data_IF_094608740483
#
_entry.id   IF_094608740483
#
_cell.length_a   1.000
_cell.length_b   1.000
_cell.length_c   1.000
_cell.angle_alpha   90.00
_cell.angle_beta   90.00
_cell.angle_gamma   90.00
#
_symmetry.space_group_name_H-M   'P 1'
#
loop_
_entity.id
_entity.type
_entity.pdbx_description
1 polymer ?
#
# COMPACT_ATOMS: atom_id res chain seq x y z
N UNK A 1 113.15 -85.71 -101.64
CA UNK A 1 111.73 -84.22 -101.50
C UNK A 1 110.68 -85.24 -101.93
N UNK A 2 110.50 -85.19 -100.70
CA UNK A 2 109.35 -85.79 -100.38
C UNK A 2 108.15 -85.24 -101.46
N UNK A 3 107.64 -86.36 -102.30
CA UNK A 3 106.19 -85.94 -103.37
C UNK A 3 104.96 -85.59 -102.66
N UNK A 4 103.84 -85.30 -103.05
CA UNK A 4 102.71 -84.75 -102.87
C UNK A 4 102.03 -86.13 -102.08
N UNK A 5 102.58 -87.35 -103.10
CA UNK A 5 102.26 -89.16 -102.95
C UNK A 5 102.25 -89.51 -101.60
N UNK A 6 103.77 -89.02 -100.84
CA UNK A 6 103.88 -89.20 -99.26
C UNK A 6 103.65 -88.47 -98.32
N UNK A 7 103.16 -87.19 -98.49
CA UNK A 7 102.15 -86.50 -97.69
C UNK A 7 100.76 -87.57 -97.66
N UNK A 8 100.44 -87.84 -98.87
CA UNK A 8 99.08 -88.28 -99.27
C UNK A 8 99.31 -89.54 -98.26
N UNK A 9 100.26 -90.38 -98.35
CA UNK A 9 100.25 -91.90 -97.68
C UNK A 9 100.49 -91.32 -96.11
N UNK A 10 101.35 -90.01 -95.94
CA UNK A 10 101.40 -89.90 -94.44
C UNK A 10 99.99 -89.40 -93.62
N UNK A 11 98.88 -88.71 -94.58
CA UNK A 11 97.45 -88.10 -94.54
C UNK A 11 96.58 -89.49 -94.57
N UNK A 12 97.06 -90.41 -95.27
CA UNK A 12 96.07 -91.81 -95.50
C UNK A 12 96.66 -92.73 -94.11
N UNK A 13 98.00 -92.52 -93.58
CA UNK A 13 98.30 -93.57 -92.51
C UNK A 13 97.57 -92.80 -91.40
N UNK A 14 97.72 -91.78 -91.12
CA UNK A 14 96.68 -91.02 -90.08
C UNK A 14 95.31 -90.77 -89.81
N UNK A 15 94.54 -91.33 -91.22
CA UNK A 15 93.33 -91.53 -90.91
C UNK A 15 93.25 -92.99 -91.08
N UNK A 16 93.94 -93.87 -91.83
CA UNK A 16 93.63 -95.46 -91.44
C UNK A 16 94.38 -95.98 -89.73
N UNK A 17 95.10 -95.37 -89.47
CA UNK A 17 95.20 -95.26 -87.86
C UNK A 17 93.72 -95.08 -86.94
N UNK A 18 93.30 -95.75 -87.41
CA UNK A 18 91.45 -95.90 -86.55
C UNK A 18 92.07 -95.86 -85.41
N UNK A 19 92.79 -96.81 -84.93
CA UNK A 19 93.12 -96.28 -83.09
C UNK A 19 93.40 -94.98 -82.36
N UNK A 20 94.53 -94.09 -83.67
CA UNK A 20 94.73 -93.09 -83.02
C UNK A 20 93.63 -91.88 -83.01
N UNK A 21 93.24 -91.73 -83.99
CA UNK A 21 91.56 -91.13 -84.55
C UNK A 21 90.62 -91.16 -83.60
N UNK A 22 90.56 -92.64 -82.90
CA UNK A 22 89.59 -92.99 -82.25
C UNK A 22 89.73 -92.78 -80.71
N UNK A 23 91.16 -92.69 -80.24
CA UNK A 23 91.63 -92.31 -79.10
C UNK A 23 91.53 -90.68 -78.78
N UNK A 24 91.52 -89.89 -79.97
CA UNK A 24 91.27 -88.32 -79.38
C UNK A 24 89.83 -88.03 -79.90
N UNK A 25 88.88 -88.55 -80.02
CA UNK A 25 87.43 -88.60 -80.35
C UNK A 25 87.53 -88.55 -79.04
N UNK A 26 87.27 -89.77 -78.63
CA UNK A 26 87.05 -90.95 -76.83
C UNK A 26 87.73 -89.87 -75.94
N UNK A 27 88.57 -89.24 -76.34
CA UNK A 27 89.38 -88.57 -74.89
C UNK A 27 88.39 -87.11 -74.97
N UNK A 28 88.28 -86.38 -76.32
CA UNK A 28 86.95 -84.89 -76.35
C UNK A 28 85.79 -85.53 -75.89
N UNK A 29 85.16 -86.44 -76.28
CA UNK A 29 84.17 -87.23 -75.37
C UNK A 29 83.79 -87.23 -74.56
N UNK A 30 85.14 -87.94 -73.51
CA UNK A 30 85.27 -88.13 -72.49
C UNK A 30 85.07 -86.58 -71.45
N UNK A 31 85.70 -85.66 -72.43
CA UNK A 31 85.71 -84.04 -71.52
C UNK A 31 84.42 -83.42 -71.91
N UNK A 32 83.84 -83.86 -72.63
CA UNK A 32 82.38 -82.93 -72.78
C UNK A 32 81.54 -83.70 -72.01
N UNK A 33 81.85 -84.67 -72.07
CA UNK A 33 81.14 -85.86 -70.97
C UNK A 33 80.78 -85.68 -69.80
N UNK A 34 82.05 -85.43 -69.34
CA UNK A 34 82.87 -84.64 -67.85
C UNK A 34 82.17 -83.50 -66.94
N UNK A 35 82.32 -82.67 -68.45
CA UNK A 35 81.63 -81.12 -68.45
C UNK A 35 80.41 -81.42 -67.91
N UNK A 36 79.70 -81.82 -68.89
CA UNK A 36 77.89 -82.16 -68.85
C UNK A 36 77.78 -82.37 -67.68
N UNK A 37 78.53 -83.48 -66.92
CA UNK A 37 77.91 -84.24 -65.48
C UNK A 37 78.34 -83.40 -64.57
N UNK A 38 79.36 -82.38 -64.71
CA UNK A 38 79.96 -81.31 -64.01
C UNK A 38 78.55 -80.00 -63.96
N UNK A 39 78.17 -79.81 -64.68
CA UNK A 39 77.41 -78.68 -65.60
C UNK A 39 76.01 -79.17 -64.74
N UNK A 40 75.47 -80.21 -64.85
CA UNK A 40 74.72 -80.91 -64.58
C UNK A 40 74.05 -81.28 -63.15
N UNK A 41 75.09 -81.50 -61.93
CA UNK A 41 75.28 -81.60 -60.91
C UNK A 41 75.26 -80.12 -60.25
N UNK A 42 75.85 -79.14 -60.93
CA UNK A 42 75.92 -77.51 -60.21
C UNK A 42 74.35 -77.24 -60.64
N UNK A 43 73.59 -77.29 -61.79
CA UNK A 43 72.05 -77.51 -61.86
C UNK A 43 70.96 -77.78 -61.16
N UNK A 44 71.10 -79.30 -61.20
CA UNK A 44 70.85 -79.94 -60.11
C UNK A 44 71.21 -79.23 -58.43
N UNK A 45 71.93 -78.86 -58.04
CA UNK A 45 72.21 -78.14 -56.75
C UNK A 45 71.68 -76.63 -57.16
N UNK A 46 71.68 -75.64 -57.64
CA UNK A 46 71.01 -75.00 -58.09
C UNK A 46 70.00 -75.06 -57.90
N UNK A 47 68.89 -75.82 -58.39
CA UNK A 47 67.63 -76.35 -58.93
C UNK A 47 66.82 -76.32 -56.87
N UNK A 48 67.93 -77.02 -56.29
CA UNK A 48 67.35 -77.70 -55.12
C UNK A 48 67.30 -76.16 -54.39
N UNK A 49 68.32 -75.29 -54.47
CA UNK A 49 68.86 -73.93 -53.59
C UNK A 49 67.24 -72.95 -54.08
N UNK A 50 66.66 -73.35 -55.37
CA UNK A 50 65.68 -72.50 -55.65
C UNK A 50 64.53 -73.03 -54.84
N UNK A 51 64.45 -74.45 -55.42
CA UNK A 51 63.09 -75.19 -54.52
C UNK A 51 63.44 -75.05 -52.65
N UNK A 52 64.47 -74.84 -51.99
CA UNK A 52 64.18 -74.03 -50.65
C UNK A 52 63.79 -72.96 -50.26
N UNK A 53 65.05 -72.07 -51.52
CA UNK A 53 64.60 -70.76 -50.72
C UNK A 53 62.71 -70.16 -51.15
N UNK A 54 62.07 -71.11 -52.13
CA UNK A 54 60.66 -70.86 -52.71
C UNK A 54 59.84 -71.70 -51.37
N UNK A 55 59.96 -72.48 -50.85
CA UNK A 55 59.54 -73.25 -48.98
C UNK A 55 59.10 -72.38 -48.28
N UNK A 56 60.85 -72.05 -48.08
CA UNK A 56 61.31 -70.56 -46.84
C UNK A 56 60.20 -69.21 -47.04
N UNK A 57 60.28 -68.28 -48.21
CA UNK A 57 59.42 -67.59 -48.54
C UNK A 57 57.68 -68.05 -48.51
N UNK A 58 57.32 -69.07 -48.96
CA UNK A 58 56.29 -69.53 -48.80
C UNK A 58 55.86 -69.76 -47.17
N UNK A 59 56.50 -70.52 -46.39
CA UNK A 59 56.34 -70.13 -45.06
C UNK A 59 56.38 -69.29 -44.42
N UNK A 60 57.16 -68.17 -45.03
CA UNK A 60 57.20 -66.38 -44.25
C UNK A 60 56.29 -65.92 -44.70
N UNK A 61 55.61 -65.96 -45.71
CA UNK A 61 54.14 -65.66 -46.19
C UNK A 61 53.06 -65.58 -45.42
N UNK A 62 52.74 -67.75 -45.25
CA UNK A 62 52.12 -67.65 -44.01
C UNK A 62 52.17 -67.13 -42.63
N UNK A 63 53.26 -67.02 -42.38
CA UNK A 63 53.34 -66.64 -40.95
C UNK A 63 53.06 -65.34 -40.70
N UNK A 64 53.67 -64.17 -41.99
CA UNK A 64 53.30 -63.07 -41.64
C UNK A 64 51.55 -62.70 -42.24
N UNK A 65 51.27 -63.26 -42.80
CA UNK A 65 49.38 -63.28 -43.14
C UNK A 65 49.35 -63.44 -41.74
N UNK A 66 49.25 -64.99 -40.98
CA UNK A 66 49.23 -65.20 -39.72
C UNK A 66 49.28 -64.10 -38.86
N UNK A 67 50.39 -63.41 -38.72
CA UNK A 67 51.05 -62.06 -37.97
C UNK A 67 49.34 -61.09 -37.66
N UNK A 68 49.69 -60.74 -38.98
CA UNK A 68 48.54 -59.89 -39.25
C UNK A 68 47.14 -59.89 -39.03
N UNK A 69 46.48 -60.93 -38.99
CA UNK A 69 45.50 -61.14 -38.95
C UNK A 69 45.63 -61.67 -37.43
N UNK A 70 46.29 -61.94 -36.48
CA UNK A 70 46.34 -61.70 -35.09
C UNK A 70 46.10 -60.43 -34.67
N UNK A 71 47.58 -59.25 -35.24
CA UNK A 71 47.13 -58.25 -35.14
C UNK A 71 46.22 -57.69 -35.23
N UNK A 72 45.23 -57.80 -36.12
CA UNK A 72 43.90 -57.08 -36.13
C UNK A 72 43.12 -57.51 -35.16
N UNK A 73 42.75 -58.61 -35.28
CA UNK A 73 41.87 -59.48 -34.02
C UNK A 73 42.23 -58.76 -32.65
N UNK A 74 43.72 -58.36 -32.36
CA UNK A 74 43.61 -57.47 -30.80
C UNK A 74 43.66 -56.29 -31.20
N UNK A 75 43.86 -55.90 -32.19
CA UNK A 75 43.10 -54.32 -32.69
C UNK A 75 41.56 -54.03 -32.24
N UNK A 76 40.97 -54.93 -32.83
CA UNK A 76 39.30 -55.13 -32.96
C UNK A 76 38.89 -55.54 -31.71
N UNK A 77 39.40 -56.19 -30.50
CA UNK A 77 38.99 -56.46 -29.24
C UNK A 77 39.55 -55.38 -28.45
N UNK A 78 41.32 -54.56 -29.19
CA UNK A 78 41.16 -53.23 -28.13
C UNK A 78 40.11 -52.32 -28.43
N UNK A 79 39.53 -52.13 -29.61
CA UNK A 79 38.50 -51.19 -30.09
C UNK A 79 37.42 -51.35 -29.18
N UNK A 80 36.63 -52.61 -29.08
CA UNK A 80 35.67 -53.17 -28.46
C UNK A 80 35.57 -53.00 -26.90
N UNK A 81 36.49 -53.11 -26.27
CA UNK A 81 37.04 -53.09 -24.73
C UNK A 81 37.20 -51.27 -24.74
N UNK A 82 37.66 -50.68 -25.44
CA UNK A 82 37.32 -48.86 -25.08
C UNK A 82 35.84 -48.61 -25.44
N UNK A 83 35.44 -49.11 -26.66
CA UNK A 83 33.63 -48.86 -26.62
C UNK A 83 32.86 -49.13 -25.54
N UNK A 84 33.44 -50.79 -24.76
CA UNK A 84 32.26 -50.95 -24.18
C UNK A 84 32.68 -50.19 -22.41
N UNK A 85 34.20 -49.98 -22.78
CA UNK A 85 34.22 -48.62 -21.08
C UNK A 85 33.80 -47.37 -20.90
N UNK A 86 33.79 -46.86 -22.07
CA UNK A 86 33.09 -45.47 -22.76
C UNK A 86 31.90 -45.40 -22.74
N UNK A 87 30.85 -46.51 -23.18
CA UNK A 87 29.53 -46.99 -22.90
C UNK A 87 29.20 -47.29 -21.17
N UNK A 88 29.49 -47.58 -20.25
CA UNK A 88 30.03 -47.81 -18.92
C UNK A 88 30.19 -46.58 -18.34
N UNK A 89 31.03 -45.59 -18.91
CA UNK A 89 31.32 -44.24 -18.33
C UNK A 89 29.97 -43.22 -18.59
N UNK A 90 29.34 -43.20 -19.86
CA UNK A 90 28.24 -42.71 -20.14
C UNK A 90 27.23 -42.89 -19.37
N UNK A 91 26.77 -44.36 -19.11
CA UNK A 91 25.86 -44.62 -17.92
C UNK A 91 25.88 -44.27 -17.08
N UNK A 92 27.01 -43.84 -16.32
CA UNK A 92 27.76 -43.90 -14.94
C UNK A 92 27.62 -42.50 -15.08
N UNK A 93 28.04 -41.68 -15.88
CA UNK A 93 28.02 -40.17 -16.07
C UNK A 93 26.70 -39.61 -15.68
N UNK A 94 25.71 -40.48 -17.09
CA UNK A 94 23.72 -40.36 -17.12
C UNK A 94 23.61 -40.68 -15.51
N UNK A 95 23.74 -41.73 -14.75
CA UNK A 95 22.85 -41.95 -13.50
C UNK A 95 23.78 -40.74 -12.77
N UNK A 96 25.04 -40.24 -12.63
CA UNK A 96 25.48 -39.14 -11.58
C UNK A 96 24.50 -37.98 -11.98
N UNK A 97 24.32 -37.50 -13.24
CA UNK A 97 23.77 -36.30 -13.01
C UNK A 97 21.87 -36.40 -12.95
N UNK A 98 21.32 -37.69 -13.29
CA UNK A 98 20.06 -37.77 -13.12
C UNK A 98 19.78 -37.80 -11.09
N UNK A 99 20.70 -38.46 -10.53
CA UNK A 99 21.34 -38.31 -9.43
C UNK A 99 21.16 -36.86 -8.50
N UNK A 100 22.23 -36.23 -8.93
CA UNK A 100 22.24 -34.81 -8.68
C UNK A 100 21.13 -33.89 -9.52
N UNK A 101 20.12 -34.35 -10.11
CA UNK A 101 18.81 -33.64 -10.45
C UNK A 101 18.15 -33.38 -9.48
N UNK A 102 17.70 -35.11 -9.09
CA UNK A 102 16.90 -35.51 -8.38
C UNK A 102 16.85 -35.02 -7.20
N UNK A 103 18.16 -34.70 -6.47
CA UNK A 103 18.45 -33.81 -5.48
C UNK A 103 18.60 -32.40 -4.97
N UNK A 104 18.84 -32.21 -6.33
CA UNK A 104 18.02 -30.50 -6.57
C UNK A 104 16.50 -30.24 -6.30
N UNK A 105 16.14 -31.02 -7.29
CA UNK A 105 14.47 -30.53 -7.16
C UNK A 105 13.95 -31.23 -5.80
N UNK A 106 14.70 -32.35 -4.87
CA UNK A 106 14.41 -32.35 -3.36
C UNK A 106 14.19 -31.42 -2.87
N UNK A 107 15.40 -30.55 -2.37
CA UNK A 107 16.02 -29.44 -1.81
C UNK A 107 15.06 -28.23 -2.45
N UNK A 108 14.79 -27.74 -3.65
CA UNK A 108 13.82 -27.46 -4.17
C UNK A 108 12.42 -27.28 -3.72
N UNK A 109 11.97 -28.82 -3.46
CA UNK A 109 10.93 -28.58 -2.73
C UNK A 109 10.73 -28.55 -1.34
N UNK A 110 12.03 -28.79 -1.14
CA UNK A 110 11.78 -28.52 0.43
C UNK A 110 11.80 -26.64 1.04
N UNK A 111 12.58 -25.95 0.12
CA UNK A 111 13.15 -24.73 0.53
C UNK A 111 11.43 -24.05 -0.07
N UNK A 112 10.21 -24.42 -0.96
CA UNK A 112 9.49 -23.91 -1.38
C UNK A 112 8.47 -24.17 -0.23
N UNK A 113 8.17 -25.32 0.76
CA UNK A 113 8.06 -25.49 1.82
C UNK A 113 7.78 -24.80 2.94
N UNK A 114 9.17 -25.20 3.38
CA UNK A 114 9.57 -24.19 4.42
C UNK A 114 8.96 -22.19 4.16
N UNK A 115 9.46 -21.69 2.33
CA UNK A 115 9.08 -20.31 1.97
C UNK A 115 7.70 -19.99 2.25
N UNK A 116 6.80 -21.03 2.25
CA UNK A 116 5.46 -21.04 2.17
C UNK A 116 4.99 -20.97 3.86
N UNK A 117 5.81 -21.95 4.67
CA UNK A 117 5.01 -21.75 6.12
C UNK A 117 6.19 -20.30 6.52
N UNK A 118 6.94 -20.14 6.55
CA UNK A 118 7.28 -18.19 6.65
C UNK A 118 6.04 -17.78 6.31
N UNK A 119 5.82 -17.17 5.56
CA UNK A 119 4.47 -17.17 4.61
C UNK A 119 3.54 -16.76 5.84
N UNK A 120 3.04 -18.16 5.92
CA UNK A 120 1.85 -18.15 6.83
C UNK A 120 2.46 -18.04 8.48
N UNK A 121 3.85 -18.07 8.79
CA UNK A 121 4.03 -17.77 10.19
C UNK A 121 3.36 -15.88 10.38
N UNK A 122 4.13 -15.17 9.13
CA UNK A 122 4.20 -13.86 9.28
C UNK A 122 2.06 -13.23 9.02
N UNK A 123 1.48 -14.07 8.14
CA UNK A 123 0.34 -13.77 8.55
C UNK A 123 -0.36 -14.28 9.88
N UNK A 124 -0.18 -15.37 10.28
CA UNK A 124 -0.66 -15.44 11.80
C UNK A 124 -0.04 -14.68 12.82
N UNK A 125 1.58 -13.63 12.65
CA UNK A 125 1.65 -12.88 13.27
C UNK A 125 0.71 -11.77 13.33
N UNK A 126 0.13 -11.32 12.34
CA UNK A 126 -0.21 -9.80 12.06
C UNK A 126 -1.65 -10.13 12.42
N UNK A 127 -2.01 -11.89 12.29
CA UNK A 127 -3.72 -11.62 12.97
C UNK A 127 -3.81 -11.60 14.40
N UNK A 128 -2.98 -12.16 15.03
CA UNK A 128 -2.57 -12.32 16.49
C UNK A 128 -2.36 -11.02 16.48
N UNK A 129 -1.22 -10.00 16.17
CA UNK A 129 -1.56 -8.86 16.37
C UNK A 129 -2.67 -8.18 16.13
N UNK A 130 -3.68 -8.17 15.28
CA UNK A 130 -4.65 -7.48 15.53
C UNK A 130 -5.46 -7.89 16.17
N UNK A 131 -5.58 -9.43 16.45
CA UNK A 131 -6.64 -9.99 17.53
C UNK A 131 -6.08 -9.14 19.13
N UNK A 132 -5.22 -9.26 19.40
CA UNK A 132 -4.54 -8.60 20.30
C UNK A 132 -4.89 -7.01 20.65
N UNK A 133 -4.88 -6.35 19.42
CA UNK A 133 -5.52 -4.87 19.05
C UNK A 133 -7.55 -4.69 19.11
N UNK A 134 -7.82 -5.83 18.83
CA UNK A 134 -9.35 -6.12 18.74
C UNK A 134 -9.80 -6.33 20.28
N UNK A 135 -9.11 -7.33 21.46
CA UNK A 135 -9.40 -7.11 22.28
C UNK A 135 -9.21 -6.61 23.38
N UNK A 136 -8.00 -5.32 23.07
CA UNK A 136 -7.91 -4.63 23.97
C UNK A 136 -8.93 -3.72 23.93
N UNK A 137 -9.31 -2.94 22.50
CA UNK A 137 -10.85 -1.95 21.92
C UNK A 137 -11.76 -2.69 23.27
N UNK A 138 -11.97 -3.45 22.64
CA UNK A 138 -13.30 -4.86 23.64
C UNK A 138 -13.33 -3.78 24.98
N UNK A 139 -11.92 -4.76 25.90
CA UNK A 139 -11.71 -4.49 27.24
C UNK A 139 -12.24 -2.70 27.53
N UNK A 140 -11.49 -1.75 26.57
CA UNK A 140 -11.85 -0.64 26.58
C UNK A 140 -13.49 -0.19 26.74
N UNK A 141 -13.96 -0.75 25.84
CA UNK A 141 -15.42 -0.67 25.53
C UNK A 141 -16.50 -0.86 26.50
N UNK A 142 -15.94 -2.44 27.29
CA UNK A 142 -16.36 -2.87 28.37
C UNK A 142 -16.11 -2.00 29.50
N UNK A 143 -15.20 -1.36 30.18
CA UNK A 143 -14.69 -0.95 31.32
C UNK A 143 -15.53 0.84 31.00
N UNK A 144 -16.10 1.56 30.06
CA UNK A 144 -16.59 2.33 29.55
C UNK A 144 -18.00 2.26 29.93
N UNK A 145 -18.86 1.07 29.32
CA UNK A 145 -19.92 0.73 29.70
C UNK A 145 -20.41 0.28 30.76
N UNK A 146 -19.66 0.09 31.83
CA UNK A 146 -20.03 -0.26 33.24
C UNK A 146 -19.29 1.39 33.69
N UNK A 147 -19.08 1.94 33.26
CA UNK A 147 -19.08 3.75 34.09
C UNK A 147 -20.21 4.22 33.68
N UNK A 148 -20.26 3.94 32.19
CA UNK A 148 -22.04 4.50 32.08
C UNK A 148 -23.23 3.82 33.03
N UNK A 149 -22.96 2.67 33.45
CA UNK A 149 -23.89 2.09 33.74
C UNK A 149 -23.68 2.18 35.68
N UNK A 150 -23.36 2.93 36.18
CA UNK A 150 -22.64 3.08 37.49
C UNK A 150 -23.10 4.58 37.48
N UNK A 151 -23.19 5.49 36.53
CA UNK A 151 -23.42 6.56 36.33
C UNK A 151 -25.34 6.88 36.20
N UNK A 152 -25.91 5.89 35.46
CA UNK A 152 -26.87 5.79 35.25
C UNK A 152 -27.81 4.92 37.28
N UNK A 153 -27.08 4.29 37.23
CA UNK A 153 -27.24 3.63 38.77
C UNK A 153 -27.70 5.19 39.65
N UNK A 154 -26.32 5.76 39.74
CA UNK A 154 -25.90 6.96 40.25
C UNK A 154 -27.75 8.25 40.65
N UNK A 155 -27.91 8.15 38.60
CA UNK A 155 -28.54 9.38 38.32
C UNK A 155 -29.92 9.00 38.90
N UNK A 156 -30.23 7.55 38.87
CA UNK A 156 -31.59 6.78 39.08
C UNK A 156 -31.85 7.19 40.79
N UNK A 157 -30.69 6.34 41.20
CA UNK A 157 -30.98 6.87 42.93
C UNK A 157 -31.13 8.01 43.18
N UNK A 158 -30.91 9.13 42.94
CA UNK A 158 -30.74 10.63 43.51
C UNK A 158 -32.39 11.26 42.73
N UNK A 159 -32.77 11.17 41.91
CA UNK A 159 -34.13 10.70 41.16
C UNK A 159 -35.06 10.52 42.04
N UNK A 160 -34.75 8.69 42.66
CA UNK A 160 -35.87 8.16 43.82
C UNK A 160 -35.73 9.23 45.13
N UNK A 161 -34.46 9.53 45.35
CA UNK A 161 -34.08 10.38 46.74
C UNK A 161 -35.39 11.78 46.83
N UNK A 162 -35.31 12.28 45.35
CA UNK A 162 -36.16 13.25 45.29
C UNK A 162 -37.61 13.72 45.55
N UNK A 163 -37.58 12.25 44.72
CA UNK A 163 -39.08 11.84 45.11
C UNK A 163 -40.04 11.33 46.30
N UNK A 164 -39.08 10.54 47.06
CA UNK A 164 -39.62 10.06 48.10
C UNK A 164 -39.57 11.30 49.11
N UNK A 165 -38.30 12.17 48.96
CA UNK A 165 -38.46 13.51 49.37
C UNK A 165 -39.88 14.46 49.41
N UNK A 166 -40.13 14.43 48.04
CA UNK A 166 -41.24 15.26 47.80
C UNK A 166 -42.60 14.94 48.08
N UNK A 167 -42.66 13.56 47.84
CA UNK A 167 -44.11 12.69 48.40
C UNK A 167 -43.63 12.84 49.92
N UNK A 168 -43.03 12.72 50.75
CA UNK A 168 -43.06 13.15 52.50
C UNK A 168 -43.26 14.79 52.45
N UNK A 169 -43.27 15.36 51.63
CA UNK A 169 -42.97 16.76 52.10
C UNK A 169 -44.99 17.09 51.79
N UNK A 170 -45.52 16.43 50.32
CA UNK A 170 -46.61 16.56 50.52
C UNK A 170 -47.66 16.15 51.04
N UNK A 171 -47.32 14.46 52.17
CA UNK A 171 -48.01 14.18 52.76
C UNK A 171 -48.16 14.83 54.07
N UNK A 172 -47.04 15.15 54.49
CA UNK A 172 -46.73 16.21 55.60
C UNK A 172 -47.86 17.91 55.00
N UNK A 173 -47.73 18.04 54.08
CA UNK A 173 -48.49 19.07 53.48
C UNK A 173 -49.80 18.79 53.39
N UNK A 174 -50.41 17.72 52.89
CA UNK A 174 -51.97 17.37 53.20
C UNK A 174 -52.17 16.68 54.96
N UNK A 175 -51.53 16.58 55.97
CA UNK A 175 -51.60 16.53 57.30
C UNK A 175 -52.04 17.80 58.08
N UNK A 176 -50.97 19.14 57.73
CA UNK A 176 -50.93 20.26 57.97
C UNK A 176 -52.62 20.72 57.42
N UNK A 177 -52.36 21.29 56.44
CA UNK A 177 -54.17 21.36 55.72
C UNK A 177 -55.03 20.39 56.90
N UNK A 178 -54.84 19.13 57.03
CA UNK A 178 -55.88 18.98 57.89
C UNK A 178 -56.56 19.51 58.96
N UNK A 179 -55.30 19.34 60.10
CA UNK A 179 -55.03 19.69 61.14
C UNK A 179 -55.49 21.61 61.29
N UNK A 180 -55.19 22.58 59.99
CA UNK A 180 -55.74 23.86 59.83
C UNK A 180 -57.24 24.16 59.44
N UNK A 181 -57.83 23.11 59.18
CA UNK A 181 -59.08 22.77 58.82
C UNK A 181 -59.98 22.56 60.33
N UNK A 182 -59.37 21.59 60.83
CA UNK A 182 -59.65 21.04 62.03
C UNK A 182 -59.75 22.46 63.14
N UNK A 183 -58.50 23.48 62.87
CA UNK A 183 -58.64 24.35 63.96
C UNK A 183 -59.28 25.61 63.19
N UNK A 184 -59.58 25.98 62.25
CA UNK A 184 -60.60 26.86 61.66
C UNK A 184 -61.74 25.84 61.59
N UNK A 185 -62.02 25.19 62.07
CA UNK A 185 -63.48 24.69 62.50
C UNK A 185 -63.91 25.09 63.89
N UNK A 186 -62.44 24.77 64.85
CA UNK A 186 -62.82 24.95 65.85
C UNK A 186 -62.89 26.62 66.28
N UNK A 187 -62.41 27.52 65.08
CA UNK A 187 -62.31 28.88 65.34
C UNK A 187 -63.82 29.35 64.63
N UNK A 188 -64.27 28.65 63.85
CA UNK A 188 -65.51 29.26 63.25
C UNK A 188 -66.56 28.93 64.49
N UNK A 189 -66.75 27.96 65.51
CA UNK A 189 -67.66 28.36 66.48
C UNK A 189 -67.64 28.87 67.53
N UNK A 190 -66.19 30.01 67.25
CA UNK A 190 -66.36 31.11 68.52
C UNK A 190 -66.96 32.21 67.42
N UNK A 191 -67.95 33.64 68.01
CA UNK A 191 -68.26 33.80 67.53
C UNK A 191 -66.97 35.29 66.98
N UNK A 192 -67.29 36.38 65.99
CA UNK A 192 -66.12 36.93 65.36
C UNK A 192 -66.05 37.95 65.90
N UNK A 193 -64.22 37.98 66.31
CA UNK A 193 -63.50 39.17 66.53
C UNK A 193 -63.00 39.57 65.02
N UNK A 194 -63.19 40.88 64.66
CA UNK A 194 -62.53 41.03 63.70
C UNK A 194 -61.17 42.20 64.19
N UNK A 195 -60.32 41.34 63.22
CA UNK A 195 -58.88 41.84 62.84
C UNK A 195 -58.83 42.28 61.44
N UNK A 196 -58.33 43.14 61.01
CA UNK A 196 -57.54 43.89 60.13
C UNK A 196 -56.26 43.33 60.03
N UNK A 197 -55.39 42.32 58.98
CA UNK A 197 -53.52 42.73 58.54
C UNK A 197 -54.01 43.11 57.32
N UNK A 198 -52.99 43.87 56.76
CA UNK A 198 -52.45 44.01 56.02
C UNK A 198 -51.88 43.17 54.93
N UNK A 199 -51.75 43.51 53.82
CA UNK A 199 -50.75 42.36 52.63
C UNK A 199 -49.15 42.36 52.81
N UNK A 200 -48.67 40.73 52.95
CA UNK A 200 -47.28 40.60 52.91
C UNK A 200 -46.94 40.40 51.50
N UNK A 201 -45.95 41.52 50.93
CA UNK A 201 -45.78 40.60 49.94
C UNK A 201 -44.93 39.31 49.80
N UNK A 202 -44.90 38.72 48.77
CA UNK A 202 -44.35 36.97 48.79
C UNK A 202 -42.92 37.45 48.32
N UNK A 203 -41.44 37.00 48.47
CA UNK A 203 -40.75 36.75 48.23
C UNK A 203 -40.71 35.46 47.06
N UNK A 204 -40.43 36.11 46.01
CA UNK A 204 -40.32 35.48 44.98
C UNK A 204 -38.27 35.03 44.86
N UNK A 205 -38.04 33.81 44.14
CA UNK A 205 -36.59 33.59 44.85
C UNK A 205 -35.93 33.78 43.02
N UNK A 206 -35.61 34.36 43.15
CA UNK A 206 -35.08 34.67 41.63
C UNK A 206 -33.65 34.25 41.56
N UNK A 207 -33.61 32.94 40.61
CA UNK A 207 -32.29 32.40 40.08
C UNK A 207 -31.73 33.40 39.12
N UNK A 208 -30.94 35.07 39.12
CA UNK A 208 -30.61 35.74 38.19
C UNK A 208 -30.09 35.52 37.53
N UNK A 209 -30.52 34.75 36.48
CA UNK A 209 -29.90 35.30 35.08
C UNK A 209 -31.36 35.00 33.80
N UNK A 210 -32.02 36.21 33.84
CA UNK A 210 -33.28 36.30 33.16
C UNK A 210 -32.53 36.55 31.61
N UNK A 211 -32.59 35.30 30.99
CA UNK A 211 -31.97 34.85 29.87
C UNK A 211 -33.36 35.53 28.62
N UNK A 212 -34.51 36.08 28.99
CA UNK A 212 -34.86 37.07 28.26
C UNK A 212 -34.82 38.40 28.29
N UNK A 213 -33.77 39.14 29.00
CA UNK A 213 -33.09 40.40 28.92
C UNK A 213 -32.90 40.96 27.07
N UNK A 214 -33.71 41.17 26.69
CA UNK A 214 -33.49 41.39 25.43
C UNK A 214 -33.24 43.40 25.23
N UNK A 215 -33.68 43.51 26.64
CA UNK A 215 -33.38 45.42 26.47
C UNK A 215 -32.37 46.00 26.23
N UNK A 216 -31.65 46.25 25.32
CA UNK A 216 -30.86 47.36 25.07
C UNK A 216 -29.59 47.91 25.46
N UNK A 217 -28.88 46.64 26.47
CA UNK A 217 -27.40 47.16 27.43
C UNK A 217 -26.55 46.60 26.92
N UNK A 218 -24.98 46.72 27.21
CA UNK A 218 -23.91 45.81 27.29
C UNK A 218 -23.94 44.72 27.68
N UNK A 219 -23.31 43.49 26.90
CA UNK A 219 -22.80 42.98 26.34
C UNK A 219 -23.18 41.32 27.75
N UNK A 220 -23.13 41.98 28.81
CA UNK A 220 -22.70 40.96 30.54
C UNK A 220 -23.54 39.85 30.48
N UNK A 221 -24.85 39.68 29.88
CA UNK A 221 -25.52 38.55 29.90
C UNK A 221 -25.33 37.01 28.84
N UNK A 222 -25.00 37.77 28.17
CA UNK A 222 -24.91 37.35 26.41
C UNK A 222 -23.84 36.62 26.48
N UNK A 223 -22.61 37.35 26.85
CA UNK A 223 -21.13 37.08 26.83
C UNK A 223 -20.65 35.46 27.83
N UNK A 224 -21.84 35.91 29.21
CA UNK A 224 -21.68 35.04 30.29
C UNK A 224 -22.56 33.26 29.54
N UNK A 225 -23.59 33.27 28.98
CA UNK A 225 -24.30 32.38 29.18
C UNK A 225 -23.69 31.52 27.56
N UNK A 226 -22.92 32.27 26.54
CA UNK A 226 -21.91 31.89 26.11
C UNK A 226 -20.65 31.08 26.89
N UNK A 227 -20.32 31.76 27.24
CA UNK A 227 -18.89 31.36 28.38
C UNK A 227 -19.47 30.36 28.90
N UNK A 228 -20.89 30.28 29.16
CA UNK A 228 -21.15 28.83 30.04
C UNK A 228 -21.24 27.44 29.18
N UNK A 229 -21.70 27.69 27.96
CA UNK A 229 -21.80 26.55 26.80
C UNK A 229 -20.44 26.18 26.66
N UNK A 230 -19.71 27.01 26.63
CA UNK A 230 -18.35 26.99 26.14
C UNK A 230 -17.65 26.09 26.92
N UNK A 231 -18.25 26.69 28.21
CA UNK A 231 -17.65 25.73 29.74
C UNK A 231 -17.47 24.59 29.91
N UNK A 232 -18.99 23.81 29.33
CA UNK A 232 -19.47 22.32 29.05
C UNK A 232 -18.86 21.76 28.01
N UNK A 233 -17.93 22.31 27.34
CA UNK A 233 -17.85 21.50 26.19
C UNK A 233 -15.84 21.10 26.01
N UNK A 234 -15.46 19.90 25.71
CA UNK A 234 -14.33 19.45 25.95
C UNK A 234 -13.26 19.09 24.69
N UNK A 235 -12.43 19.14 24.42
CA UNK A 235 -11.74 18.30 23.46
C UNK A 235 -12.15 19.16 22.20
N UNK A 236 -12.17 18.61 20.71
CA UNK A 236 -12.17 18.66 19.52
C UNK A 236 -14.43 19.40 19.23
N UNK A 237 -14.50 19.24 20.09
CA UNK A 237 -16.10 20.43 20.35
C UNK A 237 -15.87 21.80 20.97
N UNK A 238 -15.10 22.00 22.05
CA UNK A 238 -14.61 23.15 22.04
C UNK A 238 -13.96 23.64 21.20
N UNK A 239 -13.13 23.20 20.47
CA UNK A 239 -11.94 23.79 19.82
C UNK A 239 -12.79 24.03 18.38
N UNK A 240 -13.30 23.13 18.10
CA UNK A 240 -14.63 23.48 16.73
C UNK A 240 -15.76 24.59 17.05
N UNK A 241 -15.25 24.99 18.32
CA UNK A 241 -17.23 25.99 18.71
C UNK A 241 -16.37 27.16 18.83
N UNK A 242 -15.01 27.47 19.42
CA UNK A 242 -14.38 28.28 19.08
C UNK A 242 -13.85 29.01 18.17
N UNK A 243 -13.50 28.34 16.95
CA UNK A 243 -13.11 28.70 15.58
C UNK A 243 -14.53 29.01 14.70
N UNK A 244 -15.66 28.47 15.10
CA UNK A 244 -16.58 28.67 14.32
C UNK A 244 -17.94 29.76 14.92
N UNK A 245 -17.79 29.93 16.05
CA UNK A 245 -18.48 30.51 17.24
C UNK A 245 -17.94 31.74 17.71
N UNK A 246 -16.67 31.57 18.83
CA UNK A 246 -15.95 32.66 19.59
C UNK A 246 -15.15 33.54 18.78
N UNK A 247 -14.34 32.93 17.48
CA UNK A 247 -13.69 33.87 16.40
C UNK A 247 -15.08 34.53 15.79
N UNK A 248 -16.55 35.21 15.60
CA UNK A 248 -17.05 35.34 14.93
C UNK A 248 -17.94 36.39 15.93
N UNK A 249 -18.19 37.37 15.59
CA UNK A 249 -18.66 39.14 15.75
C UNK A 249 -20.36 38.70 15.68
N UNK A 250 -20.54 38.36 14.26
CA UNK A 250 -22.16 38.97 14.04
C UNK A 250 -22.40 37.45 13.14
N UNK A 251 -24.16 37.59 12.96
CA UNK A 251 -24.80 36.56 12.50
C UNK A 251 -25.39 37.11 11.08
N UNK A 252 -24.81 36.74 10.02
CA UNK A 252 -25.17 36.05 8.64
C UNK A 252 -26.31 35.59 8.19
N UNK A 253 -27.56 36.67 7.67
CA UNK A 253 -29.10 35.59 7.29
C UNK A 253 -28.78 35.99 5.81
N UNK A 254 -28.48 34.51 5.05
CA UNK A 254 -27.69 34.28 3.70
C UNK A 254 -28.73 34.57 2.94
N UNK A 255 -29.92 34.02 3.16
CA UNK A 255 -31.26 34.15 2.10
C UNK A 255 -31.46 35.13 2.00
N UNK A 256 -31.62 36.33 2.79
CA UNK A 256 -32.63 37.84 3.37
C UNK A 256 -31.26 38.88 2.78
N UNK A 257 -31.71 39.57 1.67
CA UNK A 257 -30.54 40.84 1.11
C UNK A 257 -31.71 42.21 1.63
N UNK A 258 -30.88 43.24 2.15
CA UNK A 258 -31.22 44.38 2.64
C UNK A 258 -31.91 45.41 1.34
N UNK A 259 -32.71 44.78 0.48
CA UNK A 259 -33.44 45.03 -0.39
C UNK A 259 -34.96 45.33 -0.01
N UNK A 260 -35.33 44.51 1.87
CA UNK A 260 -36.26 43.95 1.99
C UNK A 260 -37.72 45.07 2.13
N UNK A 261 -37.18 45.80 2.23
CA UNK A 261 -38.10 47.57 1.93
C UNK A 261 -38.27 47.38 3.89
N UNK A 262 -37.93 46.47 5.03
CA UNK A 262 -38.71 46.46 5.82
C UNK A 262 -37.57 47.58 7.07
N UNK A 263 -38.40 48.36 7.92
CA UNK A 263 -37.66 49.19 8.75
C UNK A 263 -36.63 48.64 9.54
N UNK A 264 -37.18 47.16 9.98
CA UNK A 264 -36.16 46.47 10.88
C UNK A 264 -36.30 44.47 10.94
N UNK A 265 -35.82 44.42 11.82
CA UNK A 265 -35.87 42.50 11.57
C UNK A 265 -37.07 42.34 12.52
N UNK A 266 -37.57 42.76 12.92
CA UNK A 266 -38.99 42.35 13.86
C UNK A 266 -40.33 42.12 12.56
N UNK A 267 -39.68 43.69 11.46
CA UNK A 267 -41.19 43.42 10.87
C UNK A 267 -40.94 42.62 9.35
N UNK A 268 -39.15 42.02 9.35
CA UNK A 268 -39.24 40.98 8.80
C UNK A 268 -39.52 39.67 8.89
N UNK A 269 -39.90 39.42 10.01
CA UNK A 269 -40.48 38.43 11.35
C UNK A 269 -41.72 37.72 10.98
N UNK A 270 -42.17 36.71 10.32
CA UNK A 270 -43.72 36.60 10.41
C UNK A 270 -44.38 36.65 8.90
N UNK A 271 -43.53 37.10 8.42
CA UNK A 271 -43.72 37.96 7.00
C UNK A 271 -43.84 36.85 5.81
N UNK A 272 -44.53 36.61 4.37
CA UNK A 272 -44.29 35.27 3.77
C UNK A 272 -43.41 35.67 2.79
N UNK A 273 -43.14 34.83 2.04
CA UNK A 273 -41.83 35.38 0.55
C UNK A 273 -42.27 36.39 -0.17
N UNK A 274 -43.58 35.77 -0.56
CA UNK A 274 -44.11 37.14 -0.77
C UNK A 274 -44.67 38.77 -0.30
N UNK A 275 -44.75 38.50 0.39
CA UNK A 275 -44.74 40.00 1.56
C UNK A 275 -43.43 40.39 1.87
N UNK A 276 -42.11 40.03 1.13
CA UNK A 276 -40.82 40.36 1.88
C UNK A 276 -40.34 40.78 0.01
N UNK A 277 -40.64 40.49 -1.18
CA UNK A 277 -40.49 40.60 -1.99
C UNK A 277 -39.07 40.40 -2.62
N UNK A 278 -39.55 40.32 -4.03
CA UNK A 278 -38.10 39.18 -4.97
C UNK A 278 -36.93 39.82 -4.50
N UNK A 279 -36.14 41.03 -4.28
CA UNK A 279 -35.55 42.20 -4.19
C UNK A 279 -35.26 41.95 -2.83
N UNK A 280 -35.83 41.46 -2.15
CA UNK A 280 -35.29 41.14 -0.36
C UNK A 280 -35.27 39.51 0.15
N UNK A 281 -35.15 39.03 -0.80
CA UNK A 281 -34.87 37.53 -0.95
C UNK A 281 -33.79 37.20 -1.64
N UNK A 282 -32.89 36.28 -1.19
CA UNK A 282 -31.87 35.76 -2.35
C UNK A 282 -32.57 34.49 -3.18
N UNK A 283 -32.29 34.43 -4.89
CA UNK A 283 -33.24 33.39 -5.45
C UNK A 283 -33.20 31.99 -5.24
N UNK A 284 -31.44 32.11 -4.82
CA UNK A 284 -30.76 30.62 -4.64
C UNK A 284 -31.05 29.35 -4.02
N UNK A 285 -32.65 29.58 -2.94
CA UNK A 285 -33.33 28.71 -2.56
C UNK A 285 -34.61 28.48 -2.98
N UNK A 286 -35.15 28.92 -3.67
CA UNK A 286 -36.74 29.02 -4.72
C UNK A 286 -37.30 28.69 -3.40
N UNK A 287 -38.01 29.22 -2.81
CA UNK A 287 -38.90 29.52 -1.89
C UNK A 287 -40.19 29.59 -2.59
N UNK A 288 -41.17 28.64 -1.72
CA UNK A 288 -42.12 28.68 -2.00
C UNK A 288 -43.08 29.75 -1.81
N UNK A 289 -44.03 31.27 -2.28
CA UNK A 289 -44.51 32.21 -2.45
C UNK A 289 -45.20 32.71 -0.61
N UNK A 290 -45.85 31.08 -0.16
CA UNK A 290 -46.31 31.22 1.04
C UNK A 290 -45.31 30.85 2.74
N UNK A 291 -43.82 30.54 1.95
CA UNK A 291 -42.78 30.39 2.96
C UNK A 291 -43.15 31.76 4.30
N UNK A 292 -43.27 31.44 5.38
CA UNK A 292 -42.98 32.23 6.52
C UNK A 292 -41.52 32.88 6.89
N UNK A 293 -40.93 33.68 6.58
CA UNK A 293 -39.74 34.09 7.22
C UNK A 293 -39.97 34.07 8.65
N UNK A 294 -39.22 33.14 9.67
CA UNK A 294 -39.05 32.89 10.98
C UNK A 294 -38.07 33.54 11.33
N UNK A 295 -37.60 34.44 12.38
CA UNK A 295 -36.64 35.19 12.72
C UNK A 295 -36.48 34.99 14.09
N UNK A 296 -37.16 33.97 14.82
CA UNK A 296 -37.12 33.80 16.54
C UNK A 296 -37.63 32.33 16.54
N UNK A 297 -37.59 31.71 17.47
CA UNK A 297 -37.74 30.26 18.00
C UNK A 297 -39.18 29.48 17.78
N UNK A 298 -39.28 28.53 17.17
CA UNK A 298 -40.37 27.92 16.54
C UNK A 298 -41.51 27.28 17.77
N UNK A 299 -40.81 27.11 18.84
CA UNK A 299 -41.79 26.73 19.84
C UNK A 299 -41.18 26.46 21.53
N UNK A 300 -40.28 27.07 21.14
CA UNK A 300 -39.29 27.47 22.51
C UNK A 300 -38.04 28.40 22.63
N UNK A 301 -37.48 28.83 24.15
CA UNK A 301 -36.20 29.36 24.25
C UNK A 301 -35.06 29.04 23.41
N UNK A 302 -35.46 27.28 23.12
CA UNK A 302 -34.05 26.60 22.91
C UNK A 302 -33.97 25.61 21.56
N UNK A 303 -35.16 26.11 20.92
CA UNK A 303 -35.39 25.09 19.57
C UNK A 303 -35.58 26.66 18.81
N UNK A 304 -34.76 27.15 18.59
CA UNK A 304 -34.08 28.08 16.88
C UNK A 304 -34.01 27.43 16.21
N UNK A 305 -34.81 28.02 14.41
CA UNK A 305 -34.63 27.27 13.08
C UNK A 305 -34.50 28.27 12.18
N UNK A 306 -33.21 28.39 11.65
CA UNK A 306 -32.52 29.32 10.73
C UNK A 306 -32.49 29.01 9.57
N UNK A 307 -32.79 27.61 9.19
CA UNK A 307 -32.80 27.38 7.81
C UNK A 307 -33.02 27.88 6.80
N UNK A 308 -34.24 28.84 7.32
CA UNK A 308 -35.38 29.30 5.90
C UNK A 308 -34.23 30.01 5.24
N UNK A 309 -33.72 31.17 6.81
CA UNK A 309 -32.78 32.37 6.27
C UNK A 309 -31.72 32.20 5.85
N UNK A 310 -30.62 30.93 5.92
CA UNK A 310 -29.35 30.60 5.88
C UNK A 310 -28.99 31.25 7.20
N UNK A 311 -28.59 31.25 8.83
CA UNK A 311 -28.44 32.46 9.31
C UNK A 311 -26.99 31.22 9.42
N UNK A 312 -25.90 32.39 9.88
CA UNK A 312 -24.69 31.61 10.17
C UNK A 312 -23.21 32.74 10.63
N UNK A 313 -22.11 32.49 11.21
CA UNK A 313 -21.55 33.09 12.11
C UNK A 313 -20.78 33.98 10.62
N UNK A 314 -20.00 34.96 11.29
CA UNK A 314 -19.89 36.22 10.24
C UNK A 314 -18.88 37.22 11.03
N UNK A 315 -17.86 37.60 10.16
CA UNK A 315 -17.70 38.79 10.35
C UNK A 315 -17.46 40.06 9.75
N UNK A 316 -18.39 40.13 9.19
CA UNK A 316 -19.00 40.99 7.72
C UNK A 316 -19.86 41.67 8.51
N UNK A 317 -19.54 43.44 8.49
CA UNK A 317 -20.42 44.76 8.92
C UNK A 317 -21.25 44.38 9.62
N UNK A 318 -22.21 44.95 10.57
CA UNK A 318 -23.81 45.15 10.45
C UNK A 318 -24.46 45.77 9.70
N UNK A 319 -25.32 45.42 8.95
CA UNK A 319 -26.28 46.63 8.05
C UNK A 319 -28.07 46.18 8.47
N UNK A 320 -28.84 47.51 7.89
CA UNK A 320 -29.92 47.38 8.17
C UNK A 320 -30.86 46.69 6.94
N UNK A 321 -31.47 45.57 7.67
CA UNK A 321 -32.27 44.99 6.38
C UNK A 321 -33.20 46.35 5.01
N UNK A 322 -32.98 47.86 5.27
CA UNK A 322 -33.80 48.11 4.11
C UNK A 322 -32.78 49.04 3.64
N UNK A 323 -31.12 48.56 3.67
CA UNK A 323 -30.23 49.37 3.19
C UNK A 323 -29.81 49.80 1.48
N UNK A 324 -30.86 49.13 1.37
CA UNK A 324 -31.10 48.89 -0.50
C UNK A 324 -30.01 48.74 -1.20
N UNK A 325 -28.74 48.18 -1.11
CA UNK A 325 -27.43 47.65 -1.74
C UNK A 325 -27.17 46.61 -2.02
N UNK A 326 -28.13 45.50 -2.30
CA UNK A 326 -28.69 44.21 -2.58
C UNK A 326 -27.60 43.25 -1.99
N UNK A 327 -26.97 43.75 -0.58
CA UNK A 327 -26.25 42.79 0.19
C UNK A 327 -26.83 41.59 1.50
N UNK A 328 -26.28 41.09 1.68
CA UNK A 328 -27.00 40.01 2.94
C UNK A 328 -27.45 40.91 4.15
N UNK A 329 -28.17 40.79 4.94
CA UNK A 329 -28.49 41.13 6.21
C UNK A 329 -27.93 40.32 7.07
N UNK A 330 -26.99 41.10 7.79
CA UNK A 330 -26.05 40.84 8.95
C UNK A 330 -26.52 41.60 10.19
N UNK A 331 -26.93 40.70 10.94
CA UNK A 331 -27.34 41.03 12.73
C UNK A 331 -26.32 40.93 13.81
N UNK A 332 -25.97 42.04 14.75
CA UNK A 332 -25.04 42.29 15.51
C UNK A 332 -25.13 41.55 16.46
N UNK A 333 -23.85 40.75 16.69
CA UNK A 333 -24.11 39.72 17.81
C UNK A 333 -24.36 38.17 17.40
N UNK A 334 -24.10 37.27 18.04
CA UNK A 334 -24.33 35.91 17.88
C UNK A 334 -25.17 35.48 19.28
N UNK A 335 -26.28 34.92 18.98
CA UNK A 335 -27.21 35.02 20.21
C UNK A 335 -26.92 33.60 20.70
N UNK A 336 -27.32 33.15 21.85
CA UNK A 336 -26.86 31.59 22.73
C UNK A 336 -28.05 30.86 21.69
N UNK A 337 -29.28 31.03 21.49
CA UNK A 337 -29.55 30.10 20.72
C UNK A 337 -29.09 30.02 19.18
N UNK A 338 -28.67 30.86 18.55
CA UNK A 338 -28.05 30.45 17.46
C UNK A 338 -26.67 29.93 17.35
N UNK A 339 -26.08 29.67 18.49
CA UNK A 339 -24.72 29.35 18.78
C UNK A 339 -25.45 27.56 18.83
N UNK A 340 -26.28 27.66 20.19
CA UNK A 340 -26.77 25.83 20.29
C UNK A 340 -27.47 25.21 18.71
N UNK A 341 -28.19 26.45 17.88
CA UNK A 341 -27.94 25.79 16.60
C UNK A 341 -27.45 25.08 15.89
N UNK A 342 -26.25 26.30 15.58
CA UNK A 342 -25.32 25.83 14.41
C UNK A 342 -24.33 24.88 15.70
N UNK A 343 -24.18 24.88 16.47
CA UNK A 343 -23.71 23.71 17.08
C UNK A 343 -24.28 21.65 16.60
N UNK A 344 -25.59 22.24 17.01
CA UNK A 344 -26.60 20.80 16.69
C UNK A 344 -26.57 20.35 15.09
N UNK A 345 -26.35 21.46 14.44
CA UNK A 345 -26.77 21.33 12.89
C UNK A 345 -25.29 21.15 12.18
N UNK A 346 -24.58 21.89 12.68
CA UNK A 346 -23.10 21.73 11.96
C UNK A 346 -22.20 20.95 12.53
N UNK A 347 -22.14 20.16 13.69
CA UNK A 347 -21.18 19.83 14.75
C UNK A 347 -20.91 18.73 14.21
N UNK A 348 -22.42 18.00 14.21
CA UNK A 348 -22.49 16.57 13.51
C UNK A 348 -22.06 16.12 12.40
N UNK A 349 -22.39 17.27 10.96
CA UNK A 349 -21.60 17.14 10.21
C UNK A 349 -20.09 17.20 9.98
N UNK A 350 -19.82 17.71 10.37
CA UNK A 350 -18.55 17.74 10.78
C UNK A 350 -17.57 16.49 11.80
N UNK A 351 -18.54 15.96 11.93
CA UNK A 351 -17.94 14.68 13.16
C UNK A 351 -17.91 13.14 12.03
N UNK A 352 -19.18 13.49 10.94
CA UNK A 352 -19.39 12.66 10.27
C UNK A 352 -18.04 12.90 8.65
N UNK A 353 -17.82 14.29 8.55
CA UNK A 353 -16.59 14.63 7.50
C UNK A 353 -14.95 14.11 8.12
N UNK A 354 -15.34 14.04 9.36
CA UNK A 354 -13.88 13.34 10.35
C UNK A 354 -13.67 12.05 10.15
N UNK A 355 -15.03 11.24 10.15
CA UNK A 355 -14.96 10.23 10.30
C UNK A 355 -14.84 9.45 8.97
N UNK A 356 -15.20 10.24 7.94
CA UNK A 356 -14.84 10.18 6.47
C UNK A 356 -13.34 10.09 5.97
N UNK A 357 -13.09 11.40 6.58
CA UNK A 357 -11.20 11.12 6.80
C UNK A 357 -10.38 10.21 7.34
N UNK A 358 -10.87 9.57 8.64
CA UNK A 358 -10.11 8.59 9.42
C UNK A 358 -10.36 7.30 8.79
N UNK A 359 -11.83 6.77 8.14
CA UNK A 359 -11.79 5.60 7.44
C UNK A 359 -11.54 5.81 6.43
N UNK A 360 -10.94 6.40 5.37
CA UNK A 360 -10.55 6.45 4.46
C UNK A 360 -11.59 7.13 2.97
N UNK A 361 -12.86 7.22 3.13
CA UNK A 361 -13.70 7.61 2.44
C UNK A 361 -13.73 8.99 1.59
N UNK A 362 -13.24 9.99 2.12
CA UNK A 362 -12.91 11.15 1.13
C UNK A 362 -11.91 10.86 -0.20
N UNK A 363 -12.60 10.59 -1.17
CA UNK A 363 -11.63 10.97 -2.47
C UNK A 363 -12.21 12.05 -3.55
N UNK A 364 -11.11 11.95 -3.96
CA UNK A 364 -10.91 13.17 -5.16
C UNK A 364 -12.50 13.40 -5.56
N UNK A 365 -13.36 12.41 -6.56
CA UNK A 365 -14.17 12.20 -7.03
C UNK A 365 -14.34 13.81 -7.73
N UNK A 366 -15.59 14.20 -8.30
CA UNK A 366 -15.65 14.99 -8.92
C UNK A 366 -15.02 17.05 -8.59
N UNK A 367 -13.88 16.70 -7.43
CA UNK A 367 -13.24 18.19 -6.66
C UNK A 367 -12.09 18.10 -7.24
N UNK A 368 -11.77 19.47 -7.79
CA UNK A 368 -10.36 20.41 -8.18
C UNK A 368 -9.24 19.49 -6.51
N UNK A 369 -8.37 19.40 -7.38
CA UNK A 369 -7.30 19.33 -6.24
C UNK A 369 -7.27 20.53 -5.60
N UNK A 370 -7.27 21.93 -5.91
CA UNK A 370 -7.15 22.47 -4.79
C UNK A 370 -8.60 22.73 -3.93
N UNK A 371 -9.40 22.25 -3.76
CA UNK A 371 -10.77 22.35 -2.89
C UNK A 371 -10.43 21.11 -2.40
N UNK A 372 -10.00 20.01 -2.59
CA UNK A 372 -9.62 18.84 -1.91
C UNK A 372 -8.92 18.93 -1.06
N UNK A 373 -7.61 19.57 -1.04
CA UNK A 373 -6.51 20.20 -0.45
C UNK A 373 -7.14 20.87 0.70
N UNK A 374 -8.09 22.07 0.25
CA UNK A 374 -8.29 22.76 1.50
C UNK A 374 -9.40 22.30 1.99
N UNK A 375 -10.22 21.11 1.90
CA UNK A 375 -10.80 20.09 2.49
C UNK A 375 -9.74 19.25 3.63
N UNK A 376 -8.92 18.86 2.86
CA UNK A 376 -7.83 18.14 3.75
C UNK A 376 -7.33 18.45 5.16
N UNK A 377 -6.96 20.20 4.38
CA UNK A 377 -6.34 21.39 5.29
C UNK A 377 -7.33 21.66 6.63
N UNK A 378 -8.57 22.00 6.02
CA UNK A 378 -9.66 22.07 7.03
C UNK A 378 -9.97 21.38 8.14
N UNK A 379 -9.89 20.27 7.82
CA UNK A 379 -10.43 18.81 8.85
C UNK A 379 -9.15 18.50 9.34
N UNK A 380 -7.75 18.46 8.85
CA UNK A 380 -6.55 18.22 9.54
C UNK A 380 -6.26 19.60 10.82
N UNK A 381 -6.40 20.63 10.02
CA UNK A 381 -6.08 21.51 11.52
C UNK A 381 -7.29 21.04 12.80
N UNK A 382 -8.52 21.21 12.05
CA UNK A 382 -9.73 20.87 13.51
C UNK A 382 -9.62 19.40 13.77
N UNK A 383 -8.31 18.63 13.77
CA UNK A 383 -7.85 17.28 14.02
C UNK A 383 -6.79 16.87 14.64
N UNK A 384 -6.03 18.15 14.93
CA UNK A 384 -4.99 18.28 15.24
C UNK A 384 -4.33 17.57 14.67
N UNK A 385 -3.91 17.47 13.12
CA UNK A 385 -3.20 15.99 12.60
C UNK A 385 -1.42 16.95 12.27
N UNK A 386 -0.73 15.69 12.55
CA UNK A 386 0.73 16.49 11.76
C UNK A 386 0.93 16.61 10.48
N UNK A 387 1.36 17.37 9.55
CA UNK A 387 1.61 18.00 8.56
C UNK A 387 1.98 16.50 7.93
N UNK A 388 2.88 15.72 8.14
CA UNK A 388 3.03 14.06 7.42
C UNK A 388 1.74 13.74 7.02
N UNK A 389 1.30 13.63 8.25
CA UNK A 389 -0.09 12.58 8.24
C UNK A 389 -1.27 13.08 7.27
N UNK A 390 -1.00 14.64 7.44
CA UNK A 390 -2.03 15.27 6.17
C UNK A 390 -1.47 15.02 4.80
N UNK A 391 -0.34 14.84 4.85
CA UNK A 391 0.10 14.89 3.45
C UNK A 391 0.32 13.00 3.14
N UNK A 392 0.08 11.99 4.04
CA UNK A 392 -0.37 10.83 3.71
C UNK A 392 -1.93 10.73 3.55
N UNK A 393 -2.63 11.55 3.78
CA UNK A 393 -4.00 11.32 3.83
C UNK A 393 -4.15 11.72 2.37
N UNK A 394 -3.90 13.10 2.08
CA UNK A 394 -3.71 13.77 0.75
C UNK A 394 -3.32 12.92 -0.22
N UNK A 395 -2.30 12.14 -0.41
CA UNK A 395 -2.48 11.46 -1.23
C UNK A 395 -2.81 9.83 -1.51
N UNK A 396 -3.25 9.82 0.06
CA UNK A 396 -4.30 8.32 -0.30
C UNK A 396 -6.18 8.57 -0.80
N UNK A 397 -6.18 10.25 -0.97
CA UNK A 397 -7.03 10.49 -1.42
C UNK A 397 -7.06 10.82 -2.91
N UNK A 398 -6.20 10.44 -3.63
CA UNK A 398 -5.62 10.78 -5.11
C UNK A 398 -5.78 9.75 -5.87
N UNK A 399 -6.81 10.01 -7.23
CA UNK A 399 -6.67 8.47 -8.33
C UNK A 399 -5.19 7.85 -8.57
N UNK A 400 -5.37 6.31 -8.26
CA UNK A 400 -4.22 6.09 -8.73
C UNK A 400 -3.24 6.81 -9.87
N UNK A 401 -3.92 7.24 -10.88
CA UNK A 401 -2.46 7.68 -11.97
C UNK A 401 -2.02 9.44 -11.68
N UNK A 402 -2.59 9.49 -10.35
CA UNK A 402 -1.68 11.13 -10.41
C UNK A 402 -1.05 10.47 -8.81
N UNK A 403 -1.25 9.27 -7.86
CA UNK A 403 -0.47 8.73 -6.78
C UNK A 403 0.92 8.55 -7.95
N UNK A 404 1.04 7.77 -8.32
CA UNK A 404 2.06 7.17 -9.83
C UNK A 404 2.84 9.13 -9.69
N UNK A 405 2.12 10.16 -10.74
CA UNK A 405 2.68 10.82 -11.08
C UNK A 405 3.46 11.95 -9.97
N UNK A 406 2.93 11.96 -8.51
CA UNK A 406 2.71 12.57 -7.50
C UNK A 406 4.64 11.51 -6.85
N UNK A 407 4.56 10.27 -7.14
CA UNK A 407 6.02 9.85 -6.63
C UNK A 407 6.88 9.99 -7.34
N UNK A 408 6.71 10.21 -8.28
CA UNK A 408 7.98 10.71 -10.27
C UNK A 408 8.11 11.93 -9.24
N UNK A 409 7.71 12.83 -9.13
CA UNK A 409 7.95 14.21 -9.08
C UNK A 409 8.65 14.15 -7.57
N UNK A 410 8.36 13.09 -6.52
CA UNK A 410 8.52 13.61 -5.46
C UNK A 410 10.58 12.67 -5.54
N UNK A 411 10.54 11.82 -6.14
CA UNK A 411 11.61 10.78 -6.92
C UNK A 411 12.69 11.95 -7.73
N UNK A 412 11.92 12.52 -8.53
CA UNK A 412 13.49 13.68 -9.14
C UNK A 412 13.41 14.74 -8.17
N UNK A 413 12.89 15.27 -7.21
CA UNK A 413 13.44 16.01 -6.25
C UNK A 413 14.38 15.51 -5.63
N UNK A 414 14.42 13.92 -5.02
CA UNK A 414 15.19 13.73 -4.53
C UNK A 414 16.92 13.49 -4.95
N UNK A 415 16.45 13.36 -6.67
CA UNK A 415 17.68 13.04 -7.10
C UNK A 415 18.90 14.24 -8.05
N UNK A 416 17.89 15.43 -7.66
CA UNK A 416 18.70 16.93 -7.84
C UNK A 416 20.04 17.51 -6.63
N UNK A 417 20.23 16.52 -5.95
CA UNK A 417 21.58 16.82 -4.91
C UNK A 417 22.79 16.19 -6.10
N UNK A 418 23.87 17.27 -6.05
CA UNK A 418 24.69 16.35 -6.62
C UNK A 418 25.81 16.01 -5.66
N UNK A 419 26.23 14.72 -4.94
CA UNK A 419 27.19 14.42 -4.13
C UNK A 419 28.65 14.53 -4.55
N UNK A 420 29.59 15.32 -4.62
CA UNK A 420 30.74 15.27 -4.77
C UNK A 420 31.67 14.11 -4.24
N UNK A 421 32.62 13.30 -5.24
CA UNK A 421 33.83 12.54 -3.99
C UNK A 421 33.48 10.86 -4.25
N UNK A 422 33.93 10.50 -5.26
CA UNK A 422 34.49 9.40 -5.57
C UNK A 422 35.67 9.05 -4.03
N UNK A 423 35.58 7.56 -3.68
CA UNK A 423 36.66 6.48 -3.24
C UNK A 423 36.32 5.32 -2.15
N UNK A 424 36.68 4.58 -2.76
CA UNK A 424 36.82 3.09 -2.16
C UNK A 424 37.41 3.46 -1.15
N UNK A 425 36.72 1.96 -0.34
CA UNK A 425 37.41 0.77 0.15
C UNK A 425 36.42 -0.35 0.85
N UNK A 426 37.44 -1.73 0.69
CA UNK A 426 37.08 -2.54 0.97
C UNK A 426 36.25 -3.25 2.15
N UNK A 427 35.44 -4.36 1.98
CA UNK A 427 35.02 -5.20 2.94
C UNK A 427 35.31 -5.55 4.41
N UNK A 428 34.70 -5.79 5.33
CA UNK A 428 35.11 -6.45 6.59
C UNK A 428 35.31 -5.50 7.85
N UNK A 429 34.42 -5.13 8.79
CA UNK A 429 34.55 -5.80 10.75
C UNK A 429 33.32 -5.73 10.75
N UNK A 430 32.54 -6.25 11.33
CA UNK A 430 32.14 -7.01 12.81
C UNK A 430 32.10 -6.16 14.12
N UNK A 431 30.65 -6.50 14.52
CA UNK A 431 29.98 -6.60 15.98
C UNK A 431 30.25 -5.21 16.68
N UNK A 432 28.95 -4.83 16.97
CA UNK A 432 28.54 -4.16 18.66
C UNK A 432 28.22 -2.72 18.08
N UNK A 433 27.18 -2.04 18.82
CA UNK A 433 26.11 -1.07 18.59
C UNK A 433 26.39 -0.06 19.56
N UNK A 434 26.33 1.70 19.00
CA UNK A 434 25.72 2.47 19.85
C UNK A 434 25.89 3.88 19.13
N UNK A 435 25.61 5.15 19.19
CA UNK A 435 24.02 5.53 19.35
C UNK A 435 23.75 6.59 18.46
N UNK A 436 22.59 6.72 17.95
CA UNK A 436 21.84 8.00 17.58
C UNK A 436 22.72 9.36 16.71
N UNK A 437 22.59 9.56 15.10
CA UNK A 437 22.07 10.74 15.13
C UNK A 437 20.83 10.45 13.47
N UNK A 438 19.99 10.77 14.07
CA UNK A 438 19.03 10.17 12.80
C UNK A 438 19.34 11.66 11.82
N UNK A 439 19.30 11.56 10.57
CA UNK A 439 19.07 12.45 9.58
C UNK A 439 17.83 13.14 9.64
N UNK A 440 17.47 14.42 9.76
CA UNK A 440 16.22 15.18 9.38
C UNK A 440 16.16 15.00 7.63
N UNK A 441 14.81 14.21 7.66
CA UNK A 441 14.39 14.03 6.00
C UNK A 441 13.62 15.27 6.42
N UNK A 442 13.91 16.51 5.46
CA UNK A 442 13.56 17.76 4.67
C UNK A 442 12.77 16.76 3.49
N UNK A 443 11.37 16.31 4.00
CA UNK A 443 10.26 15.98 2.95
C UNK A 443 9.57 17.06 2.13
N UNK A 444 9.46 17.37 0.95
CA UNK A 444 8.97 18.20 0.35
C UNK A 444 7.68 18.88 0.67
N UNK A 445 7.76 19.74 1.10
CA UNK A 445 5.64 20.23 1.94
C UNK A 445 4.51 20.20 1.22
N UNK A 446 3.56 19.74 2.08
CA UNK A 446 2.10 19.33 1.40
C UNK A 446 1.84 20.42 0.47
N UNK A 447 1.91 21.83 0.52
CA UNK A 447 1.82 22.89 -0.06
C UNK A 447 2.74 22.90 -1.51
N UNK A 448 3.56 22.55 -1.23
CA UNK A 448 4.54 22.26 -2.83
C UNK A 448 4.22 20.88 -3.43
N UNK A 449 3.74 20.18 -3.07
CA UNK A 449 3.16 18.66 -4.00
C UNK A 449 1.69 19.36 -4.55
N UNK A 450 0.74 20.01 -4.01
CA UNK A 450 -0.35 20.56 -4.57
C UNK A 450 -0.08 21.37 -5.57
N UNK A 451 1.14 22.58 -5.65
CA UNK A 451 1.18 23.04 -6.21
C UNK A 451 1.87 22.42 -7.71
N UNK A 452 2.35 21.72 -7.09
CA UNK A 452 3.80 20.91 -8.21
C UNK A 452 2.33 19.85 -9.10
N UNK A 453 1.26 18.94 -8.75
CA UNK A 453 0.46 18.41 -8.91
C UNK A 453 -0.60 19.17 -10.03
N UNK A 454 -0.74 20.88 -9.40
CA UNK A 454 -1.37 21.80 -10.42
C UNK A 454 -1.13 22.07 -11.50
N UNK A 455 0.65 22.31 -11.58
CA UNK A 455 1.37 22.58 -12.96
C UNK A 455 1.49 21.61 -13.49
N UNK A 456 1.10 19.99 -13.08
CA UNK A 456 1.33 19.19 -13.92
C UNK A 456 0.24 18.87 -14.70
N UNK A 457 -1.42 19.53 -14.05
CA UNK A 457 -2.89 19.21 -14.86
C UNK A 457 -2.89 20.62 -16.25
N UNK A 458 -2.17 21.28 -15.06
CA UNK A 458 -2.07 22.75 -16.36
C UNK A 458 -1.39 22.44 -18.27
N UNK A 459 -0.36 21.99 -17.66
CA UNK A 459 0.94 21.40 -18.64
C UNK A 459 -0.29 20.09 -19.76
N UNK A 460 -0.91 19.39 -19.42
CA UNK A 460 -2.01 18.16 -19.80
C UNK A 460 -3.05 19.26 -20.64
N UNK A 461 -3.51 20.50 -20.00
CA UNK A 461 -4.14 20.74 -20.64
C UNK A 461 -3.92 21.69 -21.94
N UNK A 462 -2.45 21.94 -21.96
CA UNK A 462 -1.76 22.50 -23.70
C UNK A 462 -1.31 21.94 -24.26
N UNK A 463 -1.07 20.86 -24.15
CA UNK A 463 -0.73 19.35 -24.97
C UNK A 463 -2.32 18.73 -26.14
N UNK A 464 -3.24 19.38 -26.13
CA UNK A 464 -4.15 19.10 -27.11
C UNK A 464 -4.97 20.31 -27.74
#
# INVERSE_FOLDING_TARGET
MATIAELANAIDGFVDNTTLAREILANQIKRSTGQIRIKNNNLHRDLREVRRARDQLQQDLVREQRRRYDAEVIHDNKIIRRQNAEGVEQMAIADLYQLRTNGRNQVNRMLDRIARKQTRIGELVQENFAFQLLCQRNAHHLQRCRGDIGLLEYNRDRLYERYEKWKNKTQVERQNNLNLQAQILALQNNPPNQINMAGIPQPFFDWGVDLADNAGGPPTGRDQAIGYLRGCMQGRTLEWFDDEITTKQNWKLQNLTDGTGQANLVAVNGRTAIQIGADGLNEALGQPGNAIVKLRAVEGSWDEDWHIVGGRPTNLPVNLPNAGNGTTVVVAGIRFGQAIWWLKTHFPTVEEELQDLIYRTIRKGDMTIDELYRKILRIGRRANYRPEELRRKFLDALPLPWLEKAEDIARHKRDGIPDPLVSHRASRQIYEPSPVSAPQQQGISLEDMQKAIQNALTQQKTEY
#
